data_IF_860047047270
#
_entry.id   IF_860047047270
#
_cell.length_a   1.000
_cell.length_b   1.000
_cell.length_c   1.000
_cell.angle_alpha   90.00
_cell.angle_beta   90.00
_cell.angle_gamma   90.00
#
_symmetry.space_group_name_H-M   'P 1'
#
loop_
_entity.id
_entity.type
_entity.pdbx_description
1 polymer ?
#
# COMPACT_ATOMS: atom_id res chain seq x y z
N UNK A 1 -10.12 -8.09 21.18
CA UNK A 1 -10.11 -6.51 19.54
C UNK A 1 -10.97 -6.94 18.57
N UNK A 2 -12.32 -6.22 18.40
CA UNK A 2 -13.09 -6.08 17.58
C UNK A 2 -12.72 -5.65 15.91
N UNK A 3 -13.84 -6.64 14.98
CA UNK A 3 -13.19 -6.57 13.95
C UNK A 3 -13.49 -5.58 12.81
N UNK A 4 -12.80 -4.90 12.61
CA UNK A 4 -12.92 -3.51 11.98
C UNK A 4 -13.65 -3.95 10.37
N UNK A 5 -15.21 -3.81 10.53
CA UNK A 5 -15.39 -4.55 9.03
C UNK A 5 -16.43 -3.49 8.60
N UNK A 6 -15.49 -2.27 8.43
CA UNK A 6 -16.23 -1.21 7.42
C UNK A 6 -15.44 -0.99 6.87
N UNK A 7 -15.17 -2.10 5.24
CA UNK A 7 -14.41 -1.89 3.97
C UNK A 7 -15.30 -0.71 3.70
N UNK A 8 -14.25 0.67 3.93
CA UNK A 8 -14.74 1.99 2.86
C UNK A 8 -14.05 2.03 1.64
N UNK A 9 -15.15 2.24 0.48
CA UNK A 9 -14.40 2.53 -0.55
C UNK A 9 -13.02 2.57 -1.14
N UNK A 10 -12.59 3.40 -0.13
CA UNK A 10 -11.07 3.34 -0.75
C UNK A 10 -10.09 2.58 -0.12
N UNK A 11 -10.69 1.08 0.92
CA UNK A 11 -9.85 0.32 1.16
C UNK A 11 -9.81 -0.76 0.06
N UNK A 12 -8.83 -1.53 0.26
CA UNK A 12 -7.98 -2.17 -0.97
C UNK A 12 -9.09 -3.31 -1.24
N UNK A 13 -10.29 -3.95 -0.50
CA UNK A 13 -11.01 -4.98 -0.76
C UNK A 13 -12.58 -4.00 -1.63
N UNK A 14 -12.60 -2.53 -0.97
CA UNK A 14 -13.77 -1.92 -2.06
C UNK A 14 -13.61 -1.79 -3.34
N UNK A 15 -11.72 -1.44 -3.45
CA UNK A 15 -11.29 -1.35 -4.97
C UNK A 15 -11.51 -2.49 -5.79
N UNK A 16 -11.27 -4.24 -5.05
CA UNK A 16 -10.97 -4.98 -5.42
C UNK A 16 -12.57 -5.94 -6.17
N UNK A 17 -13.61 -4.81 -5.31
CA UNK A 17 -14.67 -5.38 -5.70
C UNK A 17 -15.40 -4.70 -6.71
N UNK A 18 -14.81 -3.30 -6.76
CA UNK A 18 -15.04 -2.47 -8.01
C UNK A 18 -14.43 -3.14 -9.59
N UNK A 19 -13.35 -3.46 -9.16
CA UNK A 19 -12.33 -3.91 -10.24
C UNK A 19 -11.85 -4.63 -9.87
N UNK A 20 -12.30 -6.36 -10.01
CA UNK A 20 -11.33 -7.61 -9.74
C UNK A 20 -10.87 -7.88 -10.58
N UNK A 21 -10.55 -7.89 -12.22
CA UNK A 21 -9.52 -8.46 -12.55
C UNK A 21 -8.24 -8.01 -12.62
N UNK A 22 -8.43 -6.35 -12.28
CA UNK A 22 -7.20 -5.37 -12.17
C UNK A 22 -6.62 -4.97 -11.11
N UNK A 23 -7.59 -5.61 -9.58
CA UNK A 23 -7.01 -5.95 -8.66
C UNK A 23 -6.08 -7.26 -8.45
N UNK A 24 -6.75 -8.17 -8.94
CA UNK A 24 -5.87 -9.49 -9.17
C UNK A 24 -4.29 -9.39 -9.80
N UNK A 25 -4.86 -8.47 -10.70
CA UNK A 25 -3.40 -8.40 -12.02
C UNK A 25 -2.24 -7.79 -10.44
N UNK A 26 -2.66 -6.37 -10.03
CA UNK A 26 -1.80 -5.49 -9.20
C UNK A 26 -1.48 -6.79 -8.05
N UNK A 27 -2.16 -6.92 -7.12
CA UNK A 27 -1.74 -8.46 -6.45
C UNK A 27 -0.71 -9.33 -6.52
N UNK A 28 -1.04 -9.95 -8.07
CA UNK A 28 0.00 -11.32 -8.30
C UNK A 28 1.28 -10.47 -8.57
N UNK A 29 1.59 -9.10 -9.18
CA UNK A 29 2.63 -8.28 -9.59
C UNK A 29 3.49 -8.27 -8.25
N UNK A 30 3.04 -8.01 -7.21
CA UNK A 30 3.09 -7.37 -5.55
C UNK A 30 3.73 -8.70 -5.03
N UNK A 31 3.13 -9.62 -5.18
CA UNK A 31 3.36 -10.52 -4.13
C UNK A 31 4.46 -11.61 -5.29
N UNK A 32 5.02 -11.39 -6.03
CA UNK A 32 5.96 -11.83 -6.90
C UNK A 32 7.19 -11.45 -6.07
N UNK A 33 7.51 -10.44 -5.52
CA UNK A 33 8.81 -9.78 -5.25
C UNK A 33 8.36 -9.08 -3.75
N UNK A 34 9.30 -9.59 -2.80
CA UNK A 34 9.28 -9.31 -1.36
C UNK A 34 9.58 -7.88 -1.11
N UNK A 35 10.49 -7.23 -2.09
CA UNK A 35 10.82 -5.88 -1.89
C UNK A 35 10.21 -5.21 -3.26
N UNK A 36 10.30 -3.82 -2.79
CA UNK A 36 9.59 -2.78 -3.56
C UNK A 36 10.31 -1.52 -3.37
N UNK A 37 10.22 -0.45 -4.40
CA UNK A 37 10.48 0.94 -4.24
C UNK A 37 9.50 2.10 -3.67
N UNK A 38 9.24 2.85 -2.78
CA UNK A 38 8.38 3.48 -3.27
C UNK A 38 8.99 5.07 -3.06
N UNK A 39 8.55 5.89 -4.11
CA UNK A 39 8.75 7.23 -4.29
C UNK A 39 8.03 8.12 -3.64
N UNK A 40 8.23 8.78 -3.29
CA UNK A 40 7.39 10.24 -2.66
C UNK A 40 7.94 11.56 -3.36
N UNK A 41 7.29 12.48 -2.34
CA UNK A 41 7.67 13.61 -2.88
C UNK A 41 8.20 14.47 -1.42
N UNK A 42 8.87 14.97 -0.83
CA UNK A 42 9.29 15.88 -0.13
C UNK A 42 8.47 17.31 -0.45
N UNK A 43 8.78 17.71 0.61
CA UNK A 43 7.87 19.38 1.24
C UNK A 43 8.02 20.10 0.08
N UNK A 44 9.41 19.92 -0.56
CA UNK A 44 9.66 20.86 -1.60
C UNK A 44 9.82 20.88 -3.02
N UNK A 45 8.59 19.60 -2.92
CA UNK A 45 8.50 18.57 -4.31
C UNK A 45 9.61 17.70 -4.61
N UNK A 46 10.99 17.97 -4.30
CA UNK A 46 12.16 16.95 -4.49
C UNK A 46 12.05 15.72 -4.14
N UNK A 47 11.87 14.91 -5.44
CA UNK A 47 11.92 13.14 -4.97
C UNK A 47 12.65 12.31 -3.85
N UNK A 48 11.92 11.41 -3.29
CA UNK A 48 12.62 10.54 -2.24
C UNK A 48 12.63 9.40 -2.70
N UNK A 49 13.33 8.01 -3.14
CA UNK A 49 13.10 6.87 -3.43
C UNK A 49 13.58 5.82 -1.95
N UNK A 50 13.06 4.83 -1.54
CA UNK A 50 12.95 4.07 0.11
C UNK A 50 12.57 2.66 -0.78
N UNK A 51 13.80 1.83 -0.55
CA UNK A 51 13.34 0.25 -0.36
C UNK A 51 12.24 -0.13 1.04
N UNK A 52 11.37 -1.09 0.70
CA UNK A 52 10.33 -1.58 1.31
C UNK A 52 9.66 -2.85 1.25
N UNK A 53 8.34 -3.49 2.16
CA UNK A 53 7.80 -4.55 1.95
C UNK A 53 6.58 -4.20 1.55
N UNK A 54 5.68 -4.56 0.58
CA UNK A 54 3.81 -4.02 0.71
C UNK A 54 3.64 -5.19 0.78
N UNK A 55 2.15 -5.52 1.26
CA UNK A 55 1.58 -6.74 1.58
C UNK A 55 0.25 -6.45 1.38
N UNK A 56 -0.94 -7.31 1.13
CA UNK A 56 -2.38 -6.87 1.12
C UNK A 56 -2.95 -8.00 2.44
N UNK A 57 -3.38 -7.33 3.28
CA UNK A 57 -4.15 -8.11 4.78
C UNK A 57 -5.28 -7.13 5.13
N UNK A 58 -5.79 -8.02 5.62
CA UNK A 58 -6.99 -7.29 6.69
C UNK A 58 -7.93 -6.32 5.63
N UNK A 59 -8.40 -6.57 4.50
CA UNK A 59 -8.73 -5.61 3.05
C UNK A 59 -8.05 -4.42 2.80
N UNK A 60 -6.93 -4.35 3.35
CA UNK A 60 -6.00 -3.25 3.00
C UNK A 60 -5.03 -3.65 2.12
N UNK A 61 -4.04 -2.57 1.15
CA UNK A 61 -2.99 -2.71 1.03
C UNK A 61 -1.64 -2.05 2.04
N UNK A 62 -0.95 -2.56 2.85
CA UNK A 62 -0.12 -2.02 3.89
C UNK A 62 2.03 -2.22 3.37
N UNK A 63 2.13 -0.92 3.46
CA UNK A 63 3.47 -0.40 3.60
C UNK A 63 4.45 -0.53 4.44
N UNK A 64 5.39 -1.66 4.67
CA UNK A 64 6.30 -1.80 5.84
C UNK A 64 7.53 -0.67 6.01
N UNK A 65 6.82 -0.02 7.42
CA UNK A 65 7.80 1.05 7.78
C UNK A 65 7.68 1.56 9.06
N UNK A 66 9.14 2.02 9.93
CA UNK A 66 8.98 2.36 10.58
C UNK A 66 8.05 3.59 11.27
N UNK A 67 7.24 3.91 12.54
CA UNK A 67 6.84 5.05 12.69
C UNK A 67 7.92 6.31 12.97
N UNK A 68 7.04 7.55 12.29
CA UNK A 68 7.64 8.74 11.96
C UNK A 68 9.56 8.77 10.98
N UNK A 69 8.98 7.61 10.05
CA UNK A 69 9.87 7.74 8.76
C UNK A 69 9.87 8.93 8.05
N UNK A 70 10.80 8.79 7.41
CA UNK A 70 10.88 10.46 6.64
C UNK A 70 10.05 10.12 5.27
N UNK A 71 10.30 8.73 4.40
CA UNK A 71 8.89 9.01 3.55
C UNK A 71 7.43 8.56 4.01
N UNK A 72 7.24 8.43 5.12
CA UNK A 72 5.90 8.68 6.11
C UNK A 72 5.49 9.95 6.20
N UNK A 73 6.43 10.81 5.99
CA UNK A 73 6.17 12.44 6.45
C UNK A 73 6.12 13.31 5.27
N UNK A 74 7.43 12.55 4.30
CA UNK A 74 7.46 13.52 3.06
C UNK A 74 5.76 13.99 2.35
#
# INVERSE_FOLDING_TARGET
MAPMTSSSPLSWDGFATAEPDFADTVQRRFRLYKHHVLATLRKDGSPRVTGLEADFRFGEMLLGMMPDSLKALD
#
